data_IF_814847628868
#
_entry.id   IF_814847628868
#
_cell.length_a   1.000
_cell.length_b   1.000
_cell.length_c   1.000
_cell.angle_alpha   90.00
_cell.angle_beta   90.00
_cell.angle_gamma   90.00
#
_symmetry.space_group_name_H-M   'P 1'
#
loop_
_entity.id
_entity.type
_entity.pdbx_description
1 polymer ?
#
# COMPACT_ATOMS: atom_id res chain seq x y z
N UNK A 1 13.82 -15.21 -1.49
CA UNK A 1 14.27 -14.66 0.51
C UNK A 1 13.47 -13.89 0.37
N UNK A 2 12.79 -13.73 1.39
CA UNK A 2 11.82 -12.91 1.74
C UNK A 2 12.46 -11.62 2.41
N UNK A 3 12.79 -10.21 2.15
CA UNK A 3 12.96 -9.10 2.82
C UNK A 3 12.19 -8.35 3.35
N UNK A 4 11.84 -8.97 4.98
CA UNK A 4 11.20 -8.11 5.95
C UNK A 4 11.93 -6.79 6.05
N UNK A 5 11.58 -5.95 5.39
CA UNK A 5 12.14 -4.61 6.01
C UNK A 5 10.55 -3.93 6.51
N UNK A 6 10.94 -4.05 7.54
CA UNK A 6 9.68 -3.79 8.88
C UNK A 6 10.48 -2.34 8.89
N UNK A 7 10.16 -0.75 8.48
CA UNK A 7 10.00 0.33 8.96
C UNK A 7 9.28 0.80 10.10
N UNK A 8 9.48 0.72 10.98
CA UNK A 8 8.63 1.30 12.15
C UNK A 8 8.41 2.63 12.28
N UNK A 9 7.91 3.10 11.48
CA UNK A 9 7.59 4.59 11.26
C UNK A 9 6.80 4.87 12.65
N UNK A 10 7.39 5.38 13.95
CA UNK A 10 6.84 6.00 15.51
C UNK A 10 6.47 7.20 15.44
N UNK A 11 5.29 7.50 14.45
CA UNK A 11 5.09 8.64 14.79
C UNK A 11 4.44 9.61 16.16
N UNK A 12 5.06 9.71 17.23
CA UNK A 12 5.03 10.32 18.02
C UNK A 12 4.63 11.84 17.90
N UNK A 13 3.20 12.00 17.85
CA UNK A 13 2.60 13.27 17.79
C UNK A 13 2.45 13.62 19.58
N UNK A 14 3.97 14.47 19.46
CA UNK A 14 4.29 15.35 20.61
C UNK A 14 3.20 16.59 19.66
N UNK A 15 1.77 16.63 20.58
CA UNK A 15 0.72 17.82 20.15
C UNK A 15 1.69 18.83 20.75
N UNK A 16 1.83 19.26 20.49
CA UNK A 16 3.01 20.95 20.77
C UNK A 16 2.49 21.33 21.64
N UNK A 17 3.12 20.94 22.73
CA UNK A 17 3.25 21.21 24.16
C UNK A 17 3.10 23.18 24.30
N UNK A 18 2.09 23.21 23.94
CA UNK A 18 1.48 24.22 24.96
C UNK A 18 1.96 24.78 26.30
N UNK A 19 2.20 25.47 26.85
CA UNK A 19 2.73 25.77 27.94
C UNK A 19 1.85 26.14 29.08
N UNK A 20 0.74 25.61 28.42
CA UNK A 20 -0.78 25.37 29.14
C UNK A 20 -0.72 24.89 30.37
N UNK A 21 -1.00 25.00 31.67
CA UNK A 21 -0.93 24.30 32.69
C UNK A 21 -2.30 23.86 32.67
N UNK A 22 -3.50 24.23 32.37
CA UNK A 22 -4.43 23.38 32.21
C UNK A 22 -4.70 22.13 31.72
N UNK A 23 -4.15 21.33 32.23
CA UNK A 23 -3.62 19.79 31.99
C UNK A 23 -4.93 18.56 32.24
N UNK A 24 -5.50 19.35 33.02
CA UNK A 24 -6.38 18.30 33.73
C UNK A 24 -7.67 17.70 32.64
N UNK A 25 -7.43 18.15 31.94
CA UNK A 25 -8.49 17.08 30.45
C UNK A 25 -7.36 16.71 29.23
N UNK A 26 -6.00 16.43 29.62
CA UNK A 26 -5.69 16.05 28.17
C UNK A 26 -5.70 14.64 28.24
N UNK A 27 -6.54 14.19 26.98
CA UNK A 27 -6.34 13.09 26.48
C UNK A 27 -5.32 12.32 26.84
N UNK A 28 -5.17 11.29 26.98
CA UNK A 28 -3.99 10.32 26.57
C UNK A 28 -3.77 9.92 25.16
N UNK A 29 -2.37 10.29 24.77
CA UNK A 29 -2.27 10.61 23.49
C UNK A 29 -2.05 9.14 22.85
N UNK A 30 -2.93 8.55 21.39
CA UNK A 30 -3.05 7.44 21.18
C UNK A 30 -1.00 7.19 20.97
N UNK A 31 -0.81 6.45 20.39
CA UNK A 31 0.78 5.49 19.79
C UNK A 31 0.45 4.91 18.65
N UNK A 32 0.51 5.50 17.71
CA UNK A 32 0.26 4.86 16.49
C UNK A 32 1.86 4.69 15.43
N UNK A 33 1.29 3.13 15.38
CA UNK A 33 2.23 2.32 14.63
C UNK A 33 2.01 2.23 13.53
N UNK A 34 2.66 2.14 12.04
CA UNK A 34 2.60 1.44 10.94
C UNK A 34 3.83 0.56 10.40
N UNK A 35 2.99 -1.04 9.77
CA UNK A 35 4.29 -1.78 9.83
C UNK A 35 4.03 -1.79 8.26
N UNK A 36 5.19 -1.82 7.19
CA UNK A 36 5.03 -2.17 5.85
C UNK A 36 5.97 -3.81 5.43
N UNK A 37 5.09 -4.73 4.73
CA UNK A 37 5.75 -6.30 4.42
C UNK A 37 5.50 -5.99 3.08
N UNK A 38 6.75 -6.75 2.13
CA UNK A 38 6.83 -6.58 0.67
C UNK A 38 6.04 -8.43 0.54
N UNK A 39 5.32 -8.70 0.09
CA UNK A 39 4.34 -10.07 -0.33
C UNK A 39 4.02 -10.40 -1.78
N UNK A 40 3.97 -11.41 -1.80
CA UNK A 40 3.56 -12.23 -3.18
C UNK A 40 2.06 -12.35 -3.29
N UNK A 41 1.07 -11.13 -3.91
CA UNK A 41 -0.29 -11.77 -4.24
C UNK A 41 -0.63 -12.38 -5.61
N UNK A 42 -1.73 -13.13 -5.34
CA UNK A 42 -2.13 -13.82 -6.83
C UNK A 42 -3.38 -12.81 -7.70
N UNK A 43 -2.87 -12.68 -8.95
CA UNK A 43 -3.89 -11.60 -9.82
C UNK A 43 -4.86 -12.52 -9.78
N UNK A 44 -6.05 -12.16 -9.48
CA UNK A 44 -7.70 -12.50 -10.15
C UNK A 44 -8.23 -12.09 -11.24
N UNK A 45 -8.37 -10.83 -11.23
CA UNK A 45 -8.19 -10.41 -12.35
C UNK A 45 -7.08 -9.03 -13.02
N UNK A 46 -6.99 -8.89 -14.50
CA UNK A 46 -6.20 -8.20 -15.01
C UNK A 46 -6.82 -8.08 -16.76
N UNK A 47 -7.11 -6.79 -16.82
CA UNK A 47 -7.25 -6.27 -18.15
C UNK A 47 -6.15 -5.27 -18.50
N UNK A 48 -5.33 -5.71 -19.41
CA UNK A 48 -4.52 -4.44 -19.74
C UNK A 48 -4.31 -4.08 -20.95
N UNK A 49 -4.42 -2.96 -21.20
CA UNK A 49 -4.41 -2.33 -22.77
C UNK A 49 -3.17 -1.50 -23.24
N UNK A 50 -3.08 -1.52 -24.25
CA UNK A 50 -1.48 -0.85 -24.77
C UNK A 50 -2.50 -0.20 -26.38
N UNK A 51 -1.67 0.72 -26.20
CA UNK A 51 -2.22 1.27 -27.97
C UNK A 51 -0.88 2.29 -28.26
N UNK A 52 -0.87 3.02 -28.91
CA UNK A 52 0.29 3.92 -29.45
C UNK A 52 -0.77 5.09 -30.13
N UNK A 53 -0.47 6.46 -29.88
CA UNK A 53 -1.23 7.49 -30.17
C UNK A 53 0.03 8.86 -30.38
N UNK A 54 1.42 8.81 -30.67
CA UNK A 54 2.79 9.55 -30.45
C UNK A 54 3.77 8.35 -29.42
N UNK A 55 2.73 8.06 -28.28
CA UNK A 55 3.63 8.25 -27.42
C UNK A 55 2.98 6.34 -27.01
N UNK A 56 3.20 5.68 -26.56
CA UNK A 56 2.73 4.13 -25.80
C UNK A 56 2.58 5.40 -25.03
N UNK A 57 0.74 4.14 -24.46
CA UNK A 57 -0.41 4.68 -24.14
C UNK A 57 -0.83 2.98 -23.17
N UNK A 58 -0.77 3.80 -21.79
CA UNK A 58 -0.90 1.70 -20.84
C UNK A 58 -2.60 2.17 -20.08
N UNK A 59 -3.54 1.60 -20.07
CA UNK A 59 -4.63 1.47 -18.89
C UNK A 59 -4.58 0.02 -18.58
N UNK A 60 -5.11 0.49 -17.20
CA UNK A 60 -5.26 -1.35 -16.77
C UNK A 60 -6.17 -1.74 -15.65
N UNK A 61 -6.60 -2.49 -15.39
CA UNK A 61 -7.48 -2.66 -14.39
C UNK A 61 -6.71 -3.96 -13.59
N UNK A 62 -6.81 -4.33 -12.67
CA UNK A 62 -5.88 -5.23 -11.43
C UNK A 62 -6.26 -5.59 -10.82
N UNK A 63 -6.63 -6.96 -10.43
CA UNK A 63 -7.35 -7.11 -8.56
C UNK A 63 -6.21 -8.14 -8.84
N UNK A 64 -5.88 -8.12 -6.99
CA UNK A 64 -5.00 -9.49 -6.50
C UNK A 64 -5.73 -9.67 -5.25
N UNK A 65 -5.08 -10.97 -4.76
CA UNK A 65 -5.51 -11.46 -3.18
C UNK A 65 -4.39 -11.92 -2.40
N UNK A 66 -4.04 -11.42 -1.19
CA UNK A 66 -3.50 -11.82 -0.33
C UNK A 66 -3.86 -12.23 0.84
N UNK A 67 -3.86 -13.53 1.51
CA UNK A 67 -4.12 -13.77 3.13
C UNK A 67 -5.64 -13.11 3.50
N UNK A 68 -6.87 -13.23 2.63
CA UNK A 68 -8.13 -12.91 3.07
C UNK A 68 -8.41 -11.09 2.21
N UNK A 69 -7.18 -10.82 1.88
CA UNK A 69 -6.80 -8.63 1.21
C UNK A 69 -7.22 -9.25 0.18
N UNK A 70 -7.78 -8.26 -0.65
CA UNK A 70 -8.13 -7.68 -1.84
C UNK A 70 -7.81 -6.31 -1.97
N UNK A 71 -7.26 -6.38 -3.03
CA UNK A 71 -6.80 -4.95 -3.60
C UNK A 71 -7.22 -4.66 -5.16
N UNK A 72 -7.91 -3.25 -5.29
CA UNK A 72 -7.69 -2.80 -6.82
C UNK A 72 -7.13 -2.01 -7.07
N UNK A 73 -6.41 -1.74 -8.54
CA UNK A 73 -6.26 -0.74 -9.27
C UNK A 73 -6.38 -0.61 -10.68
N UNK A 74 -7.01 0.56 -10.62
CA UNK A 74 -7.23 1.19 -11.94
C UNK A 74 -6.29 2.20 -12.69
N UNK A 75 -5.88 2.75 -13.60
CA UNK A 75 -5.10 3.55 -13.65
C UNK A 75 -4.26 3.69 -15.42
N UNK A 76 -4.16 4.52 -15.82
CA UNK A 76 -3.08 5.42 -17.27
C UNK A 76 -2.22 5.86 -17.40
N UNK A 77 -1.68 5.30 -17.83
CA UNK A 77 -0.18 5.90 -18.13
C UNK A 77 -0.02 6.38 -19.72
N UNK A 78 0.61 7.38 -19.85
CA UNK A 78 1.13 7.67 -21.37
C UNK A 78 2.80 8.27 -21.37
N UNK A 79 3.37 7.64 -21.95
CA UNK A 79 4.95 7.89 -22.15
C UNK A 79 5.75 7.06 -21.75
N UNK A 80 5.21 5.98 -20.90
CA UNK A 80 5.93 4.93 -20.66
C UNK A 80 6.13 4.14 -21.64
N UNK A 81 7.92 3.77 -21.80
CA UNK A 81 8.11 2.95 -22.74
C UNK A 81 8.03 1.44 -22.50
N UNK A 82 7.87 0.62 -21.05
CA UNK A 82 7.54 -0.67 -20.67
C UNK A 82 6.14 -1.15 -19.93
N UNK A 83 5.41 -0.19 -19.52
CA UNK A 83 4.37 -0.22 -19.13
C UNK A 83 4.64 -0.75 -16.96
N UNK A 84 3.44 -0.79 -16.50
CA UNK A 84 3.63 -1.17 -15.26
C UNK A 84 4.30 -2.21 -15.00
N UNK A 85 4.38 -2.57 -13.71
CA UNK A 85 5.52 -3.92 -13.60
C UNK A 85 5.00 -5.49 -14.16
N UNK A 86 3.48 -5.24 -13.91
CA UNK A 86 2.96 -6.32 -14.16
C UNK A 86 2.50 -6.45 -15.37
N UNK A 87 2.64 -5.48 -16.37
CA UNK A 87 2.30 -5.16 -17.89
C UNK A 87 2.53 -6.81 -18.61
N UNK A 88 2.77 -8.09 -18.21
CA UNK A 88 2.75 -8.73 -19.30
C UNK A 88 2.68 -10.03 -18.30
N UNK A 89 1.76 -9.79 -17.28
CA UNK A 89 1.23 -10.47 -16.20
C UNK A 89 -0.03 -11.45 -16.66
N UNK A 90 -0.52 -12.53 -16.28
CA UNK A 90 -1.80 -13.20 -16.56
C UNK A 90 -2.82 -13.17 -15.09
N UNK A 91 -3.51 -13.57 -15.07
CA UNK A 91 -4.72 -14.23 -14.02
C UNK A 91 -3.93 -15.74 -13.81
N UNK A 92 -3.73 -15.55 -11.73
CA UNK A 92 -2.79 -16.35 -11.65
C UNK A 92 -1.59 -16.46 -11.25
N UNK A 93 -1.08 -15.60 -12.20
CA UNK A 93 0.43 -14.79 -11.68
C UNK A 93 0.52 -14.21 -10.26
N UNK A 94 2.24 -14.14 -9.50
CA UNK A 94 2.07 -13.61 -8.37
C UNK A 94 2.74 -12.19 -9.03
N UNK A 95 2.34 -11.27 -8.16
CA UNK A 95 3.08 -9.60 -7.70
C UNK A 95 3.28 -9.77 -7.04
N UNK A 96 4.33 -8.42 -7.07
CA UNK A 96 4.85 -7.83 -5.12
C UNK A 96 3.98 -7.01 -5.03
N UNK A 97 3.10 -6.97 -3.55
CA UNK A 97 2.57 -5.68 -3.23
C UNK A 97 2.72 -5.70 -1.88
N UNK A 98 2.29 -4.63 -1.29
CA UNK A 98 2.96 -3.76 0.07
C UNK A 98 1.66 -4.14 0.97
N UNK A 99 1.76 -4.73 2.26
CA UNK A 99 1.05 -4.82 3.04
C UNK A 99 1.15 -3.90 4.36
N UNK A 100 0.30 -3.24 4.60
CA UNK A 100 0.54 -2.22 5.40
C UNK A 100 -0.31 -2.35 6.93
N UNK A 101 -0.09 -2.93 8.22
CA UNK A 101 -0.29 -2.76 9.42
C UNK A 101 -0.57 -1.70 10.14
N UNK A 102 -1.55 -1.28 10.81
CA UNK A 102 -2.03 -0.32 11.57
C UNK A 102 -2.17 -0.57 12.88
N UNK A 103 -1.58 -0.43 13.90
CA UNK A 103 -1.03 -0.72 15.03
C UNK A 103 -1.39 0.80 15.74
N UNK A 104 -2.92 0.55 17.02
CA UNK A 104 -2.95 1.47 17.83
C UNK A 104 -2.58 1.18 19.33
N UNK A 105 -1.80 1.73 20.01
CA UNK A 105 -1.10 1.63 21.43
C UNK A 105 -0.79 -0.17 21.68
N UNK A 106 0.05 -0.47 20.46
CA UNK A 106 0.63 -2.06 20.24
C UNK A 106 -0.80 -3.01 19.49
N UNK A 107 -1.87 -2.55 19.59
CA UNK A 107 -2.71 -3.51 18.90
C UNK A 107 -3.27 -3.18 17.50
N UNK A 108 -3.29 -4.67 16.70
CA UNK A 108 -3.58 -4.31 15.27
C UNK A 108 -4.50 -3.99 15.07
N UNK A 109 -5.09 -2.63 14.66
CA UNK A 109 -6.52 -2.67 14.35
C UNK A 109 -6.60 -2.33 12.99
N UNK A 110 -5.87 -2.39 11.65
CA UNK A 110 -6.14 -2.37 10.34
C UNK A 110 -4.83 -3.30 9.81
N UNK A 111 -5.54 -3.38 8.53
CA UNK A 111 -4.63 -4.33 7.70
C UNK A 111 -4.81 -4.73 6.43
N UNK A 112 -4.12 -3.90 5.33
CA UNK A 112 -4.62 -3.86 4.00
C UNK A 112 -3.36 -3.56 3.07
N UNK A 113 -3.82 -3.69 1.56
CA UNK A 113 -2.52 -4.01 0.84
C UNK A 113 -2.54 -2.73 0.50
N UNK A 114 -1.76 -1.89 0.63
CA UNK A 114 -1.13 -0.39 0.13
C UNK A 114 -0.87 -0.45 -0.90
N UNK A 115 -0.56 -0.89 -2.42
CA UNK A 115 -0.14 -1.08 -3.14
C UNK A 115 0.74 -1.66 -3.91
N UNK A 116 0.89 -1.76 -5.02
CA UNK A 116 1.10 -2.96 -6.33
C UNK A 116 3.11 -2.56 -6.42
N UNK A 117 3.80 -2.99 -6.39
CA UNK A 117 5.29 -2.54 -6.35
C UNK A 117 5.82 -2.79 -8.50
#
# INVERSE_FOLDING_TARGET
MKKILCLILICIFLAGCSNDVSDKNREPQEEITYTHEDVNAIITYIDMRKWFVYVPRWQWEIKVEYDGLTYEEDDYASGMMNGPSFADSQKGDSVTVEVTEKYVNGKLVDRYISGIE
#
